data_IF_528555103295
#
_entry.id   IF_528555103295
#
_cell.length_a   1.000
_cell.length_b   1.000
_cell.length_c   1.000
_cell.angle_alpha   90.00
_cell.angle_beta   90.00
_cell.angle_gamma   90.00
#
_symmetry.space_group_name_H-M   'P 1'
#
loop_
_entity.id
_entity.type
_entity.pdbx_description
1 polymer ?
#
# COMPACT_ATOMS: atom_id res chain seq x y z
N UNK A 1 -13.19 6.92 -23.76
CA UNK A 1 -14.21 6.69 -22.54
C UNK A 1 -14.47 7.30 -21.38
N UNK A 2 -15.15 7.28 -20.30
CA UNK A 2 -15.08 8.20 -19.12
C UNK A 2 -14.32 6.70 -18.82
N UNK A 3 -13.98 7.23 -17.04
CA UNK A 3 -12.89 6.04 -16.05
C UNK A 3 -14.23 5.14 -15.81
N UNK A 4 -14.06 3.58 -15.77
CA UNK A 4 -14.97 3.18 -14.84
C UNK A 4 -14.79 3.85 -13.11
N UNK A 5 -16.15 3.62 -12.87
CA UNK A 5 -16.62 4.30 -11.87
C UNK A 5 -16.62 3.25 -10.38
N UNK A 6 -15.66 3.11 -9.57
CA UNK A 6 -16.38 2.00 -8.58
C UNK A 6 -16.91 2.34 -7.31
N UNK A 7 -17.32 2.22 -6.92
CA UNK A 7 -18.55 2.92 -5.60
C UNK A 7 -18.01 2.03 -4.26
N UNK A 8 -17.13 2.74 -3.37
CA UNK A 8 -16.82 1.98 -2.25
C UNK A 8 -18.11 1.88 -1.23
N UNK A 9 -18.84 0.39 -1.52
CA UNK A 9 -19.94 0.22 -0.66
C UNK A 9 -19.73 -0.52 1.01
N UNK A 10 -18.93 -0.98 1.73
CA UNK A 10 -18.39 -1.38 2.95
C UNK A 10 -17.08 -1.20 3.07
N UNK A 11 -16.66 -1.10 4.49
CA UNK A 11 -15.09 -0.95 4.77
C UNK A 11 -15.93 -1.87 6.32
N UNK A 12 -14.34 -2.63 6.72
CA UNK A 12 -14.78 -3.57 7.68
C UNK A 12 -13.10 -3.62 8.38
N UNK A 13 -13.17 -4.14 9.65
CA UNK A 13 -11.83 -4.06 10.03
C UNK A 13 -12.23 -6.07 10.72
N UNK A 14 -11.01 -6.63 10.45
CA UNK A 14 -11.22 -8.00 10.59
C UNK A 14 -9.67 -7.72 11.37
N UNK A 15 -9.95 -8.52 12.71
CA UNK A 15 -9.03 -8.82 13.80
C UNK A 15 -8.68 -10.10 14.04
N UNK A 16 -7.46 -10.28 13.34
CA UNK A 16 -6.29 -11.76 13.73
C UNK A 16 -5.77 -12.09 14.60
N UNK A 17 -4.93 -12.98 14.85
CA UNK A 17 -3.75 -13.06 15.81
C UNK A 17 -2.38 -12.71 15.21
N UNK A 18 -2.37 -12.13 14.02
CA UNK A 18 -0.93 -11.43 13.20
C UNK A 18 -1.56 -9.98 13.75
N UNK A 19 -2.56 -9.71 13.44
CA UNK A 19 -3.10 -7.78 13.44
C UNK A 19 -4.28 -7.88 12.99
N UNK A 20 -4.84 -6.85 12.90
CA UNK A 20 -5.79 -6.15 11.99
C UNK A 20 -5.34 -5.92 10.52
N UNK A 21 -6.66 -6.58 9.74
CA UNK A 21 -6.95 -6.59 8.16
C UNK A 21 -8.08 -5.68 7.97
N UNK A 22 -7.98 -4.24 7.01
CA UNK A 22 -8.77 -3.85 6.60
C UNK A 22 -9.41 -4.69 5.09
N UNK A 23 -10.82 -4.44 5.18
CA UNK A 23 -11.48 -4.79 3.92
C UNK A 23 -12.17 -3.96 3.51
N UNK A 24 -12.15 -3.44 2.04
CA UNK A 24 -13.01 -2.43 1.38
C UNK A 24 -13.97 -3.32 0.28
N UNK A 25 -15.01 -2.92 0.21
CA UNK A 25 -15.76 -3.33 -0.92
C UNK A 25 -16.60 -2.40 -1.82
N UNK A 26 -15.88 -2.39 -3.09
CA UNK A 26 -16.45 -1.63 -3.99
C UNK A 26 -17.43 -2.23 -4.86
N UNK A 27 -18.61 -1.64 -5.60
CA UNK A 27 -19.62 -2.14 -6.50
C UNK A 27 -18.85 -1.64 -7.73
N UNK A 28 -18.76 -2.38 -9.03
CA UNK A 28 -18.05 -2.09 -10.22
C UNK A 28 -19.18 -1.85 -10.95
N UNK A 29 -18.96 -1.25 -12.00
CA UNK A 29 -19.75 -0.78 -13.19
C UNK A 29 -20.85 -1.82 -13.25
N UNK A 30 -20.36 -2.79 -13.37
CA UNK A 30 -21.25 -4.12 -13.66
C UNK A 30 -22.06 -4.78 -12.52
N UNK A 31 -21.72 -3.40 -11.46
CA UNK A 31 -22.51 -4.63 -10.53
C UNK A 31 -22.07 -5.86 -9.58
N UNK A 32 -20.79 -6.10 -10.03
CA UNK A 32 -20.39 -7.22 -9.56
C UNK A 32 -19.29 -6.53 -8.20
N UNK A 33 -18.96 -7.48 -7.20
CA UNK A 33 -18.14 -6.81 -6.26
C UNK A 33 -16.74 -6.86 -6.36
N UNK A 34 -16.04 -5.93 -6.18
CA UNK A 34 -14.46 -6.17 -6.05
C UNK A 34 -14.10 -5.78 -4.44
N UNK A 35 -13.09 -6.72 -3.74
CA UNK A 35 -12.85 -6.45 -2.54
C UNK A 35 -11.48 -6.70 -2.36
N UNK A 36 -10.97 -5.76 -1.59
CA UNK A 36 -9.37 -5.32 -1.55
C UNK A 36 -9.40 -5.23 -0.32
N UNK A 37 -8.30 -6.07 0.06
CA UNK A 37 -7.78 -6.39 1.43
C UNK A 37 -6.61 -5.80 1.49
N UNK A 38 -5.88 -5.30 2.96
CA UNK A 38 -5.01 -5.02 3.42
C UNK A 38 -4.60 -4.86 4.89
N UNK A 39 -3.37 -5.02 5.60
CA UNK A 39 -3.03 -4.96 6.58
C UNK A 39 -3.21 -3.55 7.93
N UNK A 40 -4.01 -3.55 8.69
CA UNK A 40 -4.26 -1.92 9.35
C UNK A 40 -2.65 -1.61 9.07
N UNK A 41 -1.37 -1.69 9.30
CA UNK A 41 -0.27 -1.61 9.55
C UNK A 41 -0.07 -0.44 8.18
N UNK A 42 -0.66 -0.92 6.74
CA UNK A 42 -0.52 -0.39 5.69
C UNK A 42 -0.18 1.15 5.94
N UNK A 43 -0.86 1.82 5.90
CA UNK A 43 -1.23 3.04 6.35
C UNK A 43 0.46 3.85 6.93
N UNK A 44 0.96 2.84 7.56
CA UNK A 44 2.19 3.46 8.30
C UNK A 44 3.19 2.92 7.34
N UNK A 45 3.19 1.43 6.28
CA UNK A 45 3.96 1.90 5.44
C UNK A 45 4.24 2.42 4.48
N UNK A 46 2.93 3.26 4.12
CA UNK A 46 2.82 3.92 3.01
C UNK A 46 3.46 5.40 3.45
N UNK A 47 3.15 5.70 4.75
CA UNK A 47 3.74 7.01 5.27
C UNK A 47 5.14 6.69 5.75
N UNK A 48 5.96 5.76 5.71
CA UNK A 48 7.52 5.50 5.70
C UNK A 48 8.08 5.90 4.34
N UNK A 49 6.99 5.09 3.28
CA UNK A 49 7.74 5.17 2.03
C UNK A 49 7.57 5.74 1.07
N UNK A 50 6.69 6.91 1.48
CA UNK A 50 6.32 8.30 0.21
C UNK A 50 7.15 9.35 1.32
N UNK A 51 7.59 9.21 2.75
CA UNK A 51 7.92 9.86 3.07
C UNK A 51 6.78 10.95 4.10
N UNK A 52 5.79 10.33 3.98
CA UNK A 52 4.46 11.67 4.43
C UNK A 52 4.31 11.58 5.90
N UNK A 53 3.63 12.25 6.76
CA UNK A 53 3.22 12.01 8.04
C UNK A 53 1.99 11.25 8.61
N UNK A 54 1.75 10.52 8.98
CA UNK A 54 0.87 9.22 9.13
C UNK A 54 -0.74 10.42 9.95
N UNK A 55 -0.27 11.06 10.91
CA UNK A 55 -1.75 11.96 11.14
C UNK A 55 -2.15 13.12 10.28
N UNK A 56 -0.79 14.09 9.98
CA UNK A 56 -1.28 15.58 8.88
C UNK A 56 -1.50 15.03 7.41
N UNK A 57 -0.99 13.70 6.78
CA UNK A 57 -1.08 13.56 5.14
C UNK A 57 -2.44 12.22 5.18
N UNK A 58 -3.25 12.05 6.51
CA UNK A 58 -4.00 10.70 6.62
C UNK A 58 -5.12 10.71 5.41
N UNK A 59 -5.52 11.89 4.73
CA UNK A 59 -6.45 11.54 3.66
C UNK A 59 -5.33 11.10 2.29
N UNK A 60 -4.42 11.96 1.91
CA UNK A 60 -3.33 11.12 1.48
C UNK A 60 -3.10 9.91 1.02
N UNK A 61 -2.62 9.56 2.45
CA UNK A 61 -2.43 8.00 2.62
C UNK A 61 -3.83 7.25 2.36
N UNK A 62 -4.90 7.40 2.65
CA UNK A 62 -6.10 7.13 2.50
C UNK A 62 -5.78 6.72 0.84
N UNK A 63 -6.12 7.78 -0.09
CA UNK A 63 -6.40 8.00 -1.10
C UNK A 63 -5.32 7.14 -2.09
N UNK A 64 -4.16 6.71 -1.53
CA UNK A 64 -2.97 5.78 -2.02
C UNK A 64 -3.48 4.34 -2.09
N UNK A 65 -3.77 3.79 -0.96
CA UNK A 65 -4.22 2.42 -0.75
C UNK A 65 -5.62 2.61 -1.37
N UNK A 66 -6.33 3.89 -1.45
CA UNK A 66 -7.68 3.26 -2.05
C UNK A 66 -7.57 2.59 -3.44
N UNK A 67 -6.24 3.65 -4.54
CA UNK A 67 -5.83 3.59 -5.99
C UNK A 67 -5.24 2.12 -6.09
N UNK A 68 -4.29 1.97 -4.98
CA UNK A 68 -3.56 0.67 -5.27
C UNK A 68 -3.79 -0.35 -6.17
N UNK A 69 -4.64 -1.16 -6.39
CA UNK A 69 -5.43 -2.38 -6.85
C UNK A 69 -5.09 -2.17 -8.25
N UNK A 70 -5.69 -0.43 -8.29
CA UNK A 70 -5.60 0.02 -10.09
C UNK A 70 -4.35 0.29 -10.65
N UNK A 71 -3.29 0.45 -9.79
CA UNK A 71 -1.87 0.81 -10.25
C UNK A 71 -1.46 -0.22 -11.40
N UNK A 72 -1.27 0.10 -12.60
CA UNK A 72 -0.49 -0.56 -13.39
C UNK A 72 0.67 -0.70 -13.03
N UNK A 73 1.78 -2.37 -12.52
CA UNK A 73 2.61 -2.60 -12.40
C UNK A 73 3.85 -2.06 -13.49
N UNK A 74 3.49 -1.04 -13.79
CA UNK A 74 5.06 -0.61 -14.68
C UNK A 74 6.16 -1.48 -14.59
N UNK A 75 6.89 -2.25 -15.77
CA UNK A 75 8.12 -2.95 -15.53
C UNK A 75 9.21 -1.92 -15.38
N UNK A 76 9.11 -0.40 -15.58
CA UNK A 76 10.10 0.86 -15.41
C UNK A 76 10.67 0.52 -14.05
N UNK A 77 12.29 -0.01 -14.23
CA UNK A 77 13.03 -0.10 -12.76
C UNK A 77 12.67 1.00 -11.84
N UNK A 78 12.58 0.93 -10.82
CA UNK A 78 12.18 1.60 -9.88
C UNK A 78 13.74 2.31 -9.44
N UNK A 79 13.28 3.79 -9.29
CA UNK A 79 14.52 4.91 -9.44
C UNK A 79 15.41 4.10 -7.94
N UNK A 80 16.77 4.19 -8.25
CA UNK A 80 17.72 3.82 -7.44
C UNK A 80 17.49 4.93 -5.85
N UNK A 81 17.07 5.93 -6.00
CA UNK A 81 17.00 6.36 -5.06
C UNK A 81 15.32 6.57 -4.16
N UNK A 82 15.04 6.23 -3.03
CA UNK A 82 13.92 6.60 -1.85
C UNK A 82 13.18 7.79 -2.49
N UNK A 83 13.54 8.95 -2.79
CA UNK A 83 12.54 9.79 -3.27
C UNK A 83 12.13 9.91 -4.47
N UNK A 84 12.92 8.65 -5.59
CA UNK A 84 12.55 8.58 -6.53
C UNK A 84 11.43 7.65 -7.02
N UNK A 85 11.35 6.34 -6.01
CA UNK A 85 11.14 5.49 -5.73
C UNK A 85 9.08 5.76 -5.30
N UNK A 86 9.46 6.89 -3.86
CA UNK A 86 8.43 7.49 -3.55
C UNK A 86 7.88 8.32 -4.59
N UNK A 87 8.37 9.01 -5.53
CA UNK A 87 7.94 10.02 -6.36
C UNK A 87 7.67 8.97 -7.54
N UNK A 88 7.95 8.26 -8.09
CA UNK A 88 7.10 7.03 -9.02
C UNK A 88 6.07 6.51 -8.64
N UNK A 89 6.16 6.33 -7.17
CA UNK A 89 4.96 5.33 -6.60
C UNK A 89 4.04 6.40 -6.69
N UNK A 90 3.49 7.64 -6.45
CA UNK A 90 2.61 8.68 -6.06
C UNK A 90 2.34 9.32 -7.79
N UNK A 91 3.00 9.19 -8.38
CA UNK A 91 3.18 9.04 -10.16
C UNK A 91 2.00 8.31 -10.66
N UNK A 92 2.26 6.76 -10.27
CA UNK A 92 1.15 5.73 -10.72
C UNK A 92 0.10 5.59 -10.36
N UNK A 93 -0.15 6.28 -8.87
CA UNK A 93 -1.32 6.54 -8.05
C UNK A 93 -2.32 7.33 -8.81
N UNK A 94 -1.30 8.83 -9.19
CA UNK A 94 -2.36 10.03 -9.87
C UNK A 94 -2.57 9.49 -11.45
N UNK A 95 -1.81 8.41 -12.06
CA UNK A 95 -2.17 8.31 -12.87
C UNK A 95 -3.64 7.25 -13.14
N UNK A 96 -3.45 6.02 -11.87
CA UNK A 96 -4.75 5.04 -11.02
C UNK A 96 -6.06 5.79 -11.49
N UNK A 97 -5.68 7.13 -10.39
CA UNK A 97 -6.70 8.38 -10.07
C UNK A 97 -7.67 9.07 -11.59
N UNK A 98 -6.96 8.95 -12.87
CA UNK A 98 -7.52 8.96 -14.23
C UNK A 98 -7.97 8.20 -14.79
N UNK A 99 -7.88 6.78 -14.60
CA UNK A 99 -8.19 5.66 -14.72
C UNK A 99 -9.50 4.84 -14.61
N UNK A 100 -9.53 5.37 -13.29
CA UNK A 100 -10.42 4.67 -12.33
C UNK A 100 -11.38 6.33 -11.24
N UNK A 101 -12.73 5.53 -11.44
CA UNK A 101 -13.34 6.77 -10.40
C UNK A 101 -13.68 6.14 -9.07
N UNK A 102 -13.10 6.53 -8.45
CA UNK A 102 -13.92 6.12 -6.78
C UNK A 102 -14.56 6.93 -6.20
N UNK A 103 -15.84 6.66 -6.13
CA UNK A 103 -16.65 7.33 -5.52
C UNK A 103 -17.52 6.39 -3.84
N UNK A 104 -17.63 7.26 -2.89
CA UNK A 104 -18.20 6.68 -1.70
C UNK A 104 -19.69 6.55 -1.84
N UNK A 105 -20.80 5.69 -1.13
CA UNK A 105 -22.06 5.43 -0.84
C UNK A 105 -22.20 6.40 0.03
N UNK A 106 -23.01 7.65 0.02
CA UNK A 106 -23.21 8.29 1.06
C UNK A 106 -23.78 7.91 2.15
N UNK A 107 -23.65 7.22 3.59
CA UNK A 107 -24.12 6.51 4.71
C UNK A 107 -25.64 7.14 4.64
N UNK A 108 -25.93 5.50 4.70
CA UNK A 108 -27.57 5.56 4.74
C UNK A 108 -27.69 6.76 5.83
N UNK A 109 -28.94 7.47 5.69
CA UNK A 109 -28.82 8.69 6.53
C UNK A 109 -28.86 8.23 8.12
N UNK A 110 -27.69 9.11 8.64
CA UNK A 110 -27.17 8.74 10.06
C UNK A 110 -26.11 7.59 10.24
N UNK A 111 -25.48 6.87 9.52
CA UNK A 111 -24.01 5.79 9.32
C UNK A 111 -23.38 6.33 9.58
N UNK A 112 -22.18 5.77 9.44
CA UNK A 112 -20.61 5.58 9.35
C UNK A 112 -20.56 6.18 7.86
N UNK A 113 -19.56 7.45 7.74
CA UNK A 113 -18.83 6.97 6.25
C UNK A 113 -17.89 5.51 6.60
N UNK A 114 -17.84 5.02 4.88
CA UNK A 114 -17.36 4.07 4.92
C UNK A 114 -15.38 4.12 5.33
N UNK A 115 -14.95 5.46 4.99
CA UNK A 115 -13.37 5.55 5.34
C UNK A 115 -13.20 5.98 6.63
N UNK A 116 -14.22 6.50 7.79
CA UNK A 116 -14.19 6.57 9.14
C UNK A 116 -13.23 5.63 10.01
N UNK A 117 -13.82 3.98 9.36
CA UNK A 117 -12.67 3.39 9.99
C UNK A 117 -11.43 3.55 9.77
N UNK A 118 -10.72 3.98 9.07
CA UNK A 118 -9.67 3.85 7.80
C UNK A 118 -8.93 5.51 8.89
N UNK A 119 -10.34 6.46 8.89
CA UNK A 119 -9.45 7.45 9.80
C UNK A 119 -9.32 7.56 10.92
N UNK A 120 -10.13 6.81 11.96
CA UNK A 120 -9.75 6.23 13.05
C UNK A 120 -8.81 5.44 13.68
N UNK A 121 -8.56 4.74 13.11
CA UNK A 121 -7.59 4.04 12.95
C UNK A 121 -6.15 4.98 13.54
N UNK A 122 -5.57 4.17 14.66
CA UNK A 122 -4.37 4.33 15.24
C UNK A 122 -3.34 3.64 15.43
N UNK A 123 -2.54 3.28 14.40
CA UNK A 123 -1.57 2.34 14.59
C UNK A 123 -0.76 2.53 16.06
N UNK A 124 -0.30 1.55 16.42
CA UNK A 124 0.42 1.22 17.65
C UNK A 124 1.98 2.48 17.32
N UNK A 125 2.22 3.32 18.06
CA UNK A 125 3.65 4.29 17.65
C UNK A 125 4.80 3.27 17.33
N UNK A 126 4.74 1.96 18.68
CA UNK A 126 6.52 1.39 18.67
C UNK A 126 6.30 0.54 17.24
N UNK A 127 5.09 0.40 16.72
CA UNK A 127 5.01 -0.65 15.68
C UNK A 127 5.32 0.48 13.98
N UNK A 128 4.84 1.68 14.09
CA UNK A 128 5.01 2.83 13.45
C UNK A 128 6.42 3.20 13.55
N UNK A 129 7.49 3.32 14.36
CA UNK A 129 8.93 3.35 15.11
C UNK A 129 9.57 2.27 14.23
N UNK A 130 9.04 1.20 14.33
CA UNK A 130 9.85 -0.51 13.81
C UNK A 130 9.56 -0.28 11.95
N UNK A 131 9.00 0.16 12.12
CA UNK A 131 8.56 0.28 10.37
C UNK A 131 9.20 1.63 9.33
N UNK A 132 9.31 2.64 9.97
CA UNK A 132 10.41 3.13 9.99
C UNK A 132 11.69 3.50 9.92
N UNK A 133 11.91 2.25 10.59
CA UNK A 133 13.52 1.67 10.79
C UNK A 133 13.74 1.09 9.63
N UNK A 134 13.12 0.01 9.64
CA UNK A 134 12.65 -0.83 8.52
C UNK A 134 13.18 -0.40 7.23
N UNK A 135 12.13 0.56 7.09
CA UNK A 135 12.00 0.99 5.89
C UNK A 135 13.68 2.48 5.22
N UNK A 136 13.83 2.89 6.37
CA UNK A 136 15.04 3.93 6.23
C UNK A 136 16.25 3.41 6.46
N UNK A 137 16.23 1.66 7.35
CA UNK A 137 17.30 1.21 7.49
C UNK A 137 18.26 1.07 6.21
N UNK A 138 19.72 1.09 6.73
CA UNK A 138 20.48 0.74 5.25
C UNK A 138 20.50 -0.80 4.82
N UNK A 139 19.71 -0.97 4.17
CA UNK A 139 19.33 -2.33 2.94
C UNK A 139 20.32 -2.82 2.96
N UNK A 140 20.58 -3.96 3.67
CA UNK A 140 21.94 -4.97 3.74
C UNK A 140 21.83 -4.60 1.92
N UNK A 141 23.46 -4.81 1.40
CA UNK A 141 23.54 -4.61 -0.31
C UNK A 141 23.64 -6.36 -0.18
N UNK A 142 22.13 -5.97 -1.25
CA UNK A 142 21.81 -7.81 -1.34
C UNK A 142 22.77 -8.42 -1.83
N UNK A 143 23.38 -9.43 -1.18
CA UNK A 143 24.88 -10.07 -1.66
C UNK A 143 24.29 -10.77 -2.64
N UNK A 144 25.59 -10.33 -3.52
CA UNK A 144 25.98 -10.97 -4.49
C UNK A 144 25.17 -11.81 -5.47
N UNK A 145 24.41 -12.17 -6.69
CA UNK A 145 24.31 -13.41 -7.03
C UNK A 145 25.06 -14.65 -6.75
N UNK A 146 24.60 -15.35 -6.27
CA UNK A 146 24.70 -16.54 -5.98
C UNK A 146 26.00 -17.48 -7.13
N UNK A 147 25.60 -17.13 -8.15
CA UNK A 147 26.66 -17.18 -9.55
C UNK A 147 28.18 -16.32 -9.03
N UNK A 148 28.23 -15.79 -8.36
CA UNK A 148 29.66 -14.64 -8.56
C UNK A 148 30.28 -15.74 -7.32
N UNK A 149 29.98 -16.76 -6.43
CA UNK A 149 30.59 -17.35 -5.81
C UNK A 149 30.88 -18.72 -6.06
N UNK A 150 30.67 -19.28 -7.57
CA UNK A 150 30.96 -20.87 -8.03
C UNK A 150 32.01 -21.39 -8.09
N UNK A 151 33.12 -20.88 -8.29
CA UNK A 151 34.28 -21.46 -8.60
C UNK A 151 35.06 -22.10 -6.57
N UNK A 152 34.51 -21.05 -6.12
CA UNK A 152 35.48 -20.74 -4.71
C UNK A 152 34.87 -21.92 -3.53
N UNK A 153 33.30 -21.60 -3.93
CA UNK A 153 32.73 -22.46 -2.87
C UNK A 153 32.82 -24.00 -3.31
N UNK A 154 33.34 -24.67 -4.36
CA UNK A 154 33.16 -25.75 -4.76
C UNK A 154 34.84 -26.90 -4.07
N UNK A 155 35.97 -25.78 -4.55
CA UNK A 155 36.82 -25.61 -4.09
C UNK A 155 37.22 -26.69 -2.61
N UNK A 156 36.49 -25.74 -1.37
CA UNK A 156 36.52 -26.29 -0.62
C UNK A 156 35.45 -27.09 -0.37
N UNK A 157 34.41 -28.03 -0.99
CA UNK A 157 33.87 -29.01 -0.66
C UNK A 157 34.40 -30.42 -1.20
N UNK A 158 35.59 -30.16 -2.10
CA UNK A 158 36.24 -31.12 -2.83
C UNK A 158 38.00 -31.30 -1.84
N UNK A 159 38.09 -31.30 -0.93
CA UNK A 159 39.02 -31.50 0.25
C UNK A 159 38.56 -31.75 1.30
#
# INVERSE_FOLDING_TARGET
MPAPEYQLTESSRITRDQGDIFRLVYTRPDGQLHGHFFPADTLAWRAAELGLDLDADREQLIEVVLHEPWMETDQTPPANTRAGRAAAHLARVADAKTRVTITHVKAKAGGPHPLDILREHRPDPARVAAIHAHVHGARQPNPLPLDAAGPARRAALEA
#
